data_IF_188189683162
#
_entry.id   IF_188189683162
#
_cell.length_a   1.000
_cell.length_b   1.000
_cell.length_c   1.000
_cell.angle_alpha   90.00
_cell.angle_beta   90.00
_cell.angle_gamma   90.00
#
_symmetry.space_group_name_H-M   'P 1'
#
loop_
_entity.id
_entity.type
_entity.pdbx_description
1 polymer ?
#
# COMPACT_ATOMS: atom_id res chain seq x y z
N UNK A 1 8.41 -4.74 1.18
CA UNK A 1 7.71 -4.38 -0.42
C UNK A 1 8.07 -3.53 -0.81
N UNK A 2 7.47 -2.79 -1.51
CA UNK A 2 7.89 -1.59 -2.62
C UNK A 2 6.65 -0.89 -3.35
N UNK A 3 5.72 -1.39 -2.90
CA UNK A 3 4.50 -1.49 -4.33
C UNK A 3 3.38 -0.69 -3.33
N UNK A 4 3.82 -0.08 -2.34
CA UNK A 4 2.64 0.68 -1.17
C UNK A 4 2.70 2.35 -1.29
N UNK A 5 1.59 3.02 -0.85
CA UNK A 5 2.22 4.15 -0.79
C UNK A 5 0.66 4.62 0.04
N UNK A 6 1.08 5.37 0.90
CA UNK A 6 0.27 6.06 2.11
C UNK A 6 0.11 7.69 1.81
N UNK A 7 -1.10 7.61 2.38
CA UNK A 7 -1.61 9.25 2.42
C UNK A 7 -1.89 9.31 4.14
N UNK A 8 -1.97 10.77 4.52
CA UNK A 8 -2.33 11.64 5.56
C UNK A 8 -3.35 12.29 5.35
N UNK A 9 -4.04 13.17 6.21
CA UNK A 9 -4.92 13.89 6.05
C UNK A 9 -4.89 15.12 5.04
N UNK A 10 -3.45 15.15 4.47
CA UNK A 10 -3.15 16.11 3.25
C UNK A 10 -3.80 15.61 2.05
N UNK A 11 -3.93 13.58 2.23
CA UNK A 11 -4.49 13.20 0.66
C UNK A 11 -3.24 13.15 -0.23
N UNK A 12 -1.62 13.47 -0.25
CA UNK A 12 -0.58 13.00 -0.49
C UNK A 12 -0.08 11.85 -0.29
N UNK A 13 0.03 10.98 -1.41
CA UNK A 13 0.49 9.94 -1.15
C UNK A 13 1.94 9.62 -1.46
N UNK A 14 2.73 8.97 -0.29
CA UNK A 14 3.84 9.02 -0.12
C UNK A 14 4.21 7.64 -0.19
N UNK A 15 5.68 7.23 -0.80
CA UNK A 15 6.04 5.70 -0.75
C UNK A 15 5.92 4.84 0.91
N UNK A 16 5.81 3.76 1.06
CA UNK A 16 5.80 3.48 2.25
C UNK A 16 6.16 2.01 1.81
N UNK A 17 6.89 1.44 2.94
CA UNK A 17 7.54 0.03 3.63
C UNK A 17 6.09 -0.21 3.53
N UNK A 18 6.10 -2.27 3.43
CA UNK A 18 5.00 -3.00 4.30
C UNK A 18 6.13 -4.15 4.28
N UNK A 19 5.68 -4.66 5.71
CA UNK A 19 5.70 -5.80 6.04
C UNK A 19 4.61 -6.68 6.80
N UNK A 20 4.43 -8.21 6.10
CA UNK A 20 3.35 -9.22 6.33
C UNK A 20 3.68 -9.96 7.65
N UNK A 21 3.08 -9.95 8.31
CA UNK A 21 2.86 -10.61 9.70
C UNK A 21 1.33 -11.29 9.79
N UNK A 22 1.49 -12.52 9.60
CA UNK A 22 0.74 -13.60 9.66
C UNK A 22 -0.44 -12.59 8.52
N UNK A 23 -1.37 -12.79 8.45
CA UNK A 23 -2.71 -12.06 7.52
C UNK A 23 -2.68 -11.08 7.17
N UNK A 24 -2.02 -10.48 7.94
CA UNK A 24 -2.28 -8.62 7.94
C UNK A 24 -0.44 -8.13 7.30
N UNK A 25 -0.94 -7.41 6.39
CA UNK A 25 0.41 -6.29 5.97
C UNK A 25 0.19 -4.99 6.83
N UNK A 26 1.24 -4.81 7.54
CA UNK A 26 1.95 -3.47 7.74
C UNK A 26 2.32 -2.44 7.12
N UNK A 27 1.60 -2.09 7.27
CA UNK A 27 2.77 0.03 5.83
C UNK A 27 2.93 0.69 6.56
N UNK A 28 4.12 1.35 6.17
CA UNK A 28 4.37 2.82 7.23
C UNK A 28 5.17 3.08 6.68
N UNK A 29 5.13 4.40 6.84
CA UNK A 29 6.12 5.55 6.38
C UNK A 29 6.99 6.81 7.36
N UNK A 30 7.86 7.35 7.20
CA UNK A 30 8.57 8.18 8.49
C UNK A 30 7.79 9.59 7.92
N UNK A 31 7.62 9.59 6.67
CA UNK A 31 6.92 10.94 6.45
C UNK A 31 5.82 11.04 6.94
N UNK A 32 5.04 10.38 7.34
CA UNK A 32 3.05 9.98 7.41
C UNK A 32 3.25 9.61 9.02
N UNK A 33 2.72 10.39 10.24
CA UNK A 33 2.59 9.50 11.27
C UNK A 33 0.72 9.22 11.49
N UNK A 34 0.32 9.81 10.75
CA UNK A 34 -1.34 9.73 10.60
C UNK A 34 -1.96 9.17 9.59
N UNK A 35 -1.22 7.55 9.15
CA UNK A 35 -2.13 7.39 7.97
C UNK A 35 -3.06 7.08 7.72
N UNK A 36 -4.22 7.59 6.79
CA UNK A 36 -5.81 7.25 6.71
C UNK A 36 -6.26 6.84 5.43
N UNK A 37 -4.77 7.07 4.43
CA UNK A 37 -5.72 5.79 3.44
C UNK A 37 -4.13 5.07 3.23
N UNK A 38 -4.28 4.00 2.07
CA UNK A 38 -3.41 3.17 1.78
C UNK A 38 -3.63 2.92 0.21
N UNK A 39 -2.71 2.94 -0.74
CA UNK A 39 -3.09 2.78 -1.92
C UNK A 39 -1.67 1.49 -2.13
N UNK A 40 -2.18 0.24 -3.51
CA UNK A 40 -1.25 -0.61 -3.46
C UNK A 40 -1.05 -0.73 -5.52
N UNK A 41 0.37 -1.07 -6.16
CA UNK A 41 0.41 -1.13 -7.18
C UNK A 41 -0.37 -0.31 -8.18
N UNK A 42 -0.51 1.33 -7.51
CA UNK A 42 -1.21 1.97 -8.50
C UNK A 42 -0.73 2.87 -9.51
N UNK A 43 0.60 2.24 -9.95
CA UNK A 43 1.29 2.83 -11.30
C UNK A 43 1.21 2.00 -12.40
N UNK A 44 0.68 1.73 -13.60
CA UNK A 44 0.82 1.02 -14.53
C UNK A 44 2.17 0.07 -14.75
N UNK A 45 3.01 0.58 -14.50
CA UNK A 45 4.74 -0.21 -14.44
C UNK A 45 5.19 -0.78 -13.10
N UNK A 46 4.06 -0.75 -11.69
CA UNK A 46 4.37 -1.50 -10.91
C UNK A 46 4.39 -2.83 -11.01
N UNK A 47 5.61 -3.29 -10.59
CA UNK A 47 5.76 -5.26 -10.32
C UNK A 47 5.10 -4.97 -8.55
N UNK A 48 3.94 -5.47 -8.89
CA UNK A 48 3.39 -6.17 -7.38
C UNK A 48 4.07 -7.21 -6.96
N UNK A 49 4.29 -7.34 -5.68
CA UNK A 49 4.82 -8.22 -4.87
C UNK A 49 3.51 -8.80 -3.63
N UNK A 50 2.73 -8.53 -3.34
CA UNK A 50 1.78 -8.71 -2.64
C UNK A 50 0.86 -9.95 -3.39
N UNK A 51 1.14 -11.29 -2.39
CA UNK A 51 -0.02 -12.55 -3.25
C UNK A 51 -0.34 -13.60 -2.11
N UNK A 52 -0.79 -14.19 -2.45
CA UNK A 52 -1.43 -14.90 -1.18
C UNK A 52 -0.35 -16.70 -1.15
N UNK A 53 -1.58 -17.46 -0.49
CA UNK A 53 -0.19 -18.81 -0.13
C UNK A 53 0.03 -19.86 -1.37
N UNK A 54 -0.98 -19.39 -2.31
CA UNK A 54 -0.83 -20.30 -3.53
C UNK A 54 -0.34 -19.53 -4.89
N UNK A 55 0.40 -18.35 -4.29
CA UNK A 55 1.23 -17.77 -5.53
C UNK A 55 0.15 -16.91 -6.38
N UNK A 56 -1.12 -16.72 -6.26
CA UNK A 56 -1.67 -15.69 -6.59
C UNK A 56 -1.66 -14.40 -6.57
N UNK A 57 -1.11 -13.25 -7.11
CA UNK A 57 -0.79 -12.21 -6.92
C UNK A 57 -2.44 -11.11 -6.71
N UNK A 58 -1.88 -10.68 -5.54
CA UNK A 58 -2.99 -9.25 -5.13
C UNK A 58 -3.32 -7.99 -6.39
N UNK A 59 -4.56 -8.21 -7.05
CA UNK A 59 -4.99 -6.77 -7.78
C UNK A 59 -4.45 -5.54 -7.43
N UNK A 60 -4.22 -4.30 -8.20
CA UNK A 60 -4.43 -3.12 -7.52
C UNK A 60 -5.25 -2.88 -6.57
N UNK A 61 -5.23 -2.12 -5.41
CA UNK A 61 -6.74 -1.88 -4.78
C UNK A 61 -5.79 -0.08 -4.02
N UNK A 62 -7.03 0.25 -3.82
CA UNK A 62 -6.87 2.14 -2.21
C UNK A 62 -8.17 1.61 -1.61
N UNK A 63 -7.53 2.39 -0.60
CA UNK A 63 -8.49 2.38 0.50
C UNK A 63 -9.66 3.65 0.96
N UNK A 64 -8.95 4.49 0.10
CA UNK A 64 -10.04 6.16 0.20
C UNK A 64 -11.23 5.89 -0.87
N UNK A 65 -11.97 6.90 -0.58
CA UNK A 65 -12.66 7.08 -1.42
C UNK A 65 -12.75 8.60 -1.99
N UNK A 66 -11.70 9.42 -2.66
CA UNK A 66 -11.67 10.62 -2.34
C UNK A 66 -11.57 10.98 -4.49
N UNK A 67 -12.33 11.91 -4.44
CA UNK A 67 -12.36 12.05 -6.32
C UNK A 67 -10.92 12.48 -6.50
#
# INVERSE_FOLDING_TARGET
MNSFEIAGKDKIFKNAKAVIHNNTVEVYSQMINEPIAVRYAWYENVVGNLGNNEGLPASPFRTDKWK
#
